data_IF_130479759356
#
_entry.id   IF_130479759356
#
_cell.length_a   1.000
_cell.length_b   1.000
_cell.length_c   1.000
_cell.angle_alpha   90.00
_cell.angle_beta   90.00
_cell.angle_gamma   90.00
#
_symmetry.space_group_name_H-M   'P 1'
#
loop_
_entity.id
_entity.type
_entity.pdbx_description
1 polymer ?
#
# COMPACT_ATOMS: atom_id res chain seq x y z
N UNK A 1 -70.78 17.36 -4.90
CA UNK A 1 -70.29 17.66 -5.78
C UNK A 1 -68.37 17.51 -5.97
N UNK A 2 -68.14 17.17 -6.78
CA UNK A 2 -66.92 16.27 -7.03
C UNK A 2 -66.05 17.44 -7.44
N UNK A 3 -64.55 17.17 -7.03
CA UNK A 3 -63.34 18.07 -7.12
C UNK A 3 -62.33 16.84 -6.80
N UNK A 4 -61.41 16.61 -8.04
CA UNK A 4 -60.63 15.48 -8.40
C UNK A 4 -59.22 15.67 -7.67
N UNK A 5 -58.94 14.81 -6.90
CA UNK A 5 -57.26 15.07 -6.56
C UNK A 5 -56.51 14.49 -7.94
N UNK A 6 -55.52 15.35 -8.12
CA UNK A 6 -53.99 15.24 -8.90
C UNK A 6 -53.31 14.67 -8.32
N UNK A 7 -52.99 13.56 -8.31
CA UNK A 7 -51.64 12.84 -7.34
C UNK A 7 -50.04 13.62 -8.64
N UNK A 8 -49.59 14.39 -8.03
CA UNK A 8 -48.59 14.53 -8.83
C UNK A 8 -46.79 13.82 -8.75
N UNK A 9 -46.93 13.15 -9.70
CA UNK A 9 -45.66 12.00 -9.58
C UNK A 9 -44.50 12.63 -9.27
N UNK A 10 -43.30 12.97 -8.64
CA UNK A 10 -41.81 13.17 -8.90
C UNK A 10 -41.34 11.92 -9.68
N UNK A 11 -40.43 12.56 -10.60
CA UNK A 11 -39.66 11.80 -11.45
C UNK A 11 -38.64 12.20 -10.73
N UNK A 12 -37.95 11.32 -10.14
CA UNK A 12 -36.30 11.79 -9.34
C UNK A 12 -35.54 10.83 -10.73
N UNK A 13 -34.82 12.58 -11.64
CA UNK A 13 -34.38 11.75 -12.35
C UNK A 13 -32.47 11.80 -11.87
N UNK A 14 -32.34 10.08 -12.20
CA UNK A 14 -31.09 9.63 -11.64
C UNK A 14 -30.38 10.19 -12.58
N UNK A 15 -29.27 11.31 -11.94
CA UNK A 15 -28.51 11.62 -12.81
C UNK A 15 -26.75 10.74 -12.72
N UNK A 16 -26.88 10.16 -13.67
CA UNK A 16 -25.50 8.81 -14.01
C UNK A 16 -24.33 10.07 -14.56
N UNK A 17 -23.92 10.40 -13.82
CA UNK A 17 -22.62 11.02 -13.73
C UNK A 17 -21.50 10.34 -14.83
N UNK A 18 -21.76 10.46 -16.04
CA UNK A 18 -20.38 9.80 -17.04
C UNK A 18 -19.38 10.13 -16.73
N UNK A 19 -18.13 9.53 -15.91
CA UNK A 19 -17.07 9.71 -15.69
C UNK A 19 -16.41 9.35 -16.92
N UNK A 20 -16.15 10.29 -17.80
CA UNK A 20 -15.00 10.54 -18.93
C UNK A 20 -13.61 10.51 -17.81
N UNK A 21 -12.93 9.81 -18.75
CA UNK A 21 -11.34 9.31 -18.41
C UNK A 21 -10.78 10.24 -19.37
N UNK A 22 -9.76 11.35 -18.95
CA UNK A 22 -9.03 12.04 -19.72
C UNK A 22 -8.72 11.05 -21.11
N UNK A 23 -8.97 12.12 -21.94
CA UNK A 23 -8.88 11.28 -23.19
C UNK A 23 -7.60 10.80 -24.08
N UNK A 24 -6.86 9.78 -23.74
CA UNK A 24 -6.01 9.04 -23.94
C UNK A 24 -6.09 9.04 -25.64
N UNK A 25 -5.36 9.33 -26.65
CA UNK A 25 -5.41 9.59 -27.66
C UNK A 25 -5.66 7.48 -27.90
N UNK A 26 -6.79 7.32 -28.68
CA UNK A 26 -6.90 5.50 -28.35
C UNK A 26 -6.23 5.72 -30.27
N UNK A 27 -5.05 4.94 -29.77
CA UNK A 27 -4.49 3.54 -30.97
C UNK A 27 -4.93 2.65 -29.83
N UNK A 28 -6.16 1.68 -30.53
CA UNK A 28 -6.77 0.77 -30.29
C UNK A 28 -6.31 -0.39 -29.14
N UNK A 29 -5.87 -0.42 -28.07
CA UNK A 29 -5.98 -0.78 -27.31
C UNK A 29 -6.76 -2.00 -26.87
N UNK A 30 -6.85 -3.22 -27.46
CA UNK A 30 -7.47 -4.17 -26.45
C UNK A 30 -7.76 -4.51 -25.12
N UNK A 31 -8.83 -4.43 -24.55
CA UNK A 31 -9.84 -5.25 -23.76
C UNK A 31 -8.66 -5.91 -23.00
N UNK A 32 -8.01 -6.88 -24.07
CA UNK A 32 -7.50 -8.34 -23.71
C UNK A 32 -5.82 -7.84 -23.08
N UNK A 33 -5.54 -6.83 -23.02
CA UNK A 33 -4.02 -6.74 -22.79
C UNK A 33 -4.14 -5.69 -21.23
N UNK A 34 -5.24 -5.75 -20.44
CA UNK A 34 -5.86 -4.79 -19.45
C UNK A 34 -6.74 -5.43 -18.41
N UNK A 35 -6.00 -5.95 -17.62
CA UNK A 35 -7.61 -6.56 -16.63
C UNK A 35 -7.41 -6.50 -15.03
N UNK A 36 -9.02 -6.01 -14.59
CA UNK A 36 -9.08 -5.83 -13.30
C UNK A 36 -9.49 -7.18 -12.13
N UNK A 37 -9.01 -7.16 -11.22
CA UNK A 37 -9.48 -7.94 -10.42
C UNK A 37 -9.56 -7.50 -8.89
N UNK A 38 -10.65 -8.21 -8.09
CA UNK A 38 -10.82 -7.25 -6.58
C UNK A 38 -10.24 -8.61 -5.70
N UNK A 39 -8.88 -8.11 -5.38
CA UNK A 39 -8.60 -9.29 -4.53
C UNK A 39 -7.58 -8.29 -3.54
N UNK A 40 -6.64 -9.23 -2.29
CA UNK A 40 -6.16 -8.50 -1.19
C UNK A 40 -6.97 -6.96 -0.53
N UNK A 41 -8.33 -6.90 -0.51
CA UNK A 41 -8.95 -6.27 -0.08
C UNK A 41 -8.90 -4.64 -1.37
N UNK A 42 -8.76 -5.13 -2.65
CA UNK A 42 -8.32 -3.57 -3.42
C UNK A 42 -8.72 -4.05 -4.70
N UNK A 43 -8.90 -3.33 -5.53
CA UNK A 43 -9.03 -3.54 -7.02
C UNK A 43 -7.64 -3.23 -7.63
N UNK A 44 -7.10 -4.83 -7.82
CA UNK A 44 -5.52 -4.77 -8.96
C UNK A 44 -5.78 -4.64 -10.53
N UNK A 45 -5.01 -4.18 -10.87
CA UNK A 45 -5.02 -3.91 -12.46
C UNK A 45 -3.43 -4.52 -12.44
N UNK A 46 -3.76 -5.10 -14.14
CA UNK A 46 -2.42 -5.59 -14.56
C UNK A 46 -2.48 -4.98 -16.37
N UNK A 47 -1.71 -4.44 -16.31
CA UNK A 47 -1.35 -4.15 -17.72
C UNK A 47 -0.40 -4.98 -18.29
N UNK A 48 -0.10 -5.59 -19.57
CA UNK A 48 0.95 -6.13 -20.34
C UNK A 48 0.81 -5.36 -21.64
N UNK A 49 2.77 -5.19 -22.02
CA UNK A 49 2.64 -4.34 -23.24
C UNK A 49 3.52 -5.54 -24.22
N UNK A 50 3.92 -5.36 -25.52
CA UNK A 50 4.78 -5.86 -26.20
C UNK A 50 4.43 -7.81 -26.72
N UNK A 51 5.50 -8.32 -27.29
CA UNK A 51 5.03 -9.30 -27.43
C UNK A 51 3.81 -9.89 -28.19
N UNK A 52 3.52 -11.18 -28.05
CA UNK A 52 2.18 -11.74 -28.80
C UNK A 52 1.25 -11.72 -28.00
N UNK A 53 0.03 -11.42 -28.59
CA UNK A 53 -1.48 -11.61 -27.73
C UNK A 53 -1.24 -12.84 -26.78
N UNK A 54 -1.50 -13.82 -26.79
CA UNK A 54 -1.63 -14.76 -26.46
C UNK A 54 -0.17 -15.27 -25.19
N UNK A 55 0.87 -14.83 -24.96
CA UNK A 55 1.94 -14.46 -24.48
C UNK A 55 1.39 -13.26 -22.99
N UNK A 56 0.74 -12.37 -23.98
CA UNK A 56 0.28 -11.17 -22.87
C UNK A 56 -0.41 -11.99 -22.12
N UNK A 57 -1.83 -12.18 -22.29
CA UNK A 57 -3.06 -12.91 -21.79
C UNK A 57 -2.46 -13.53 -20.84
N UNK A 58 -1.64 -14.83 -21.22
CA UNK A 58 -1.28 -16.22 -20.25
C UNK A 58 -0.11 -15.14 -19.07
N UNK A 59 0.71 -14.39 -19.23
CA UNK A 59 0.96 -13.01 -18.10
C UNK A 59 0.74 -12.86 -17.54
N UNK A 60 -0.76 -12.21 -17.58
CA UNK A 60 -1.61 -11.66 -17.07
C UNK A 60 -2.66 -12.66 -16.05
N UNK A 61 -2.66 -13.74 -16.42
CA UNK A 61 -3.26 -14.62 -15.65
C UNK A 61 -2.76 -15.02 -14.81
N UNK A 62 -1.28 -15.32 -14.71
CA UNK A 62 -0.13 -15.86 -14.01
C UNK A 62 -0.06 -14.51 -12.78
N UNK A 63 -0.03 -13.57 -13.36
CA UNK A 63 0.01 -12.59 -12.69
C UNK A 63 -0.85 -12.48 -11.43
N UNK A 64 -2.20 -12.99 -11.88
CA UNK A 64 -3.65 -12.80 -10.54
C UNK A 64 -3.24 -14.09 -10.03
N UNK A 65 -2.93 -14.96 -10.60
CA UNK A 65 -2.36 -16.29 -9.46
C UNK A 65 -1.35 -16.07 -8.80
N UNK A 66 -0.42 -15.08 -9.01
CA UNK A 66 0.35 -14.96 -7.78
C UNK A 66 -0.04 -14.04 -6.78
N UNK A 67 -1.01 -13.12 -7.14
CA UNK A 67 -2.03 -12.23 -6.51
C UNK A 67 -2.79 -12.93 -5.40
N UNK A 68 -3.49 -14.17 -6.06
CA UNK A 68 -3.84 -15.19 -5.33
C UNK A 68 -3.59 -15.83 -4.67
N UNK A 69 -1.78 -16.73 -4.23
CA UNK A 69 -1.07 -17.73 -3.51
C UNK A 69 -0.48 -16.19 -2.59
N UNK A 70 -0.36 -15.22 -2.78
CA UNK A 70 0.61 -14.37 -1.69
C UNK A 70 -1.04 -14.04 -0.80
N UNK A 71 -2.06 -13.77 -1.03
CA UNK A 71 -3.14 -13.72 -0.19
C UNK A 71 -3.35 -14.94 0.59
N UNK A 72 -3.68 -16.09 -0.12
CA UNK A 72 -3.42 -17.15 0.50
C UNK A 72 -2.50 -17.32 1.86
N UNK A 73 -1.60 -16.82 1.42
CA UNK A 73 -0.08 -17.09 2.05
C UNK A 73 -0.24 -15.77 3.55
N UNK A 74 -0.55 -14.91 2.95
CA UNK A 74 -0.59 -13.50 3.95
C UNK A 74 -1.44 -12.69 4.09
N UNK A 75 -2.57 -13.09 4.19
CA UNK A 75 -4.03 -12.24 4.66
C UNK A 75 -4.45 -12.39 5.87
N UNK A 76 -4.06 -11.23 6.53
CA UNK A 76 -5.05 -10.95 7.80
C UNK A 76 -6.62 -11.65 8.19
N UNK A 77 -7.14 -11.39 7.00
CA UNK A 77 -8.36 -11.95 6.85
C UNK A 77 -8.91 -13.35 6.55
N UNK A 78 -7.72 -14.01 6.65
CA UNK A 78 -8.34 -15.91 6.46
C UNK A 78 -7.77 -16.53 7.32
N UNK A 79 -8.44 -17.09 7.87
CA UNK A 79 -8.21 -17.91 9.15
C UNK A 79 -7.20 -19.36 8.86
N UNK A 80 -7.50 -19.40 7.60
CA UNK A 80 -6.86 -20.68 6.90
C UNK A 80 -4.99 -20.49 6.19
N UNK A 81 -4.94 -19.07 6.21
CA UNK A 81 -3.68 -18.28 5.67
C UNK A 81 -2.57 -19.15 6.46
N UNK A 82 -1.21 -18.56 5.95
CA UNK A 82 -0.16 -19.26 6.84
C UNK A 82 0.21 -18.27 7.56
N UNK A 83 0.35 -16.85 7.10
CA UNK A 83 -0.35 -16.03 8.50
C UNK A 83 -0.82 -16.04 9.72
N UNK A 84 -2.01 -16.84 9.51
CA UNK A 84 -3.00 -16.86 10.47
C UNK A 84 -2.25 -18.26 11.46
N UNK A 85 -1.83 -19.20 11.05
CA UNK A 85 -1.35 -20.19 11.59
C UNK A 85 -0.03 -19.92 12.51
N UNK A 86 1.08 -18.94 11.57
CA UNK A 86 2.02 -18.48 11.98
C UNK A 86 1.69 -17.34 13.51
N UNK A 87 0.60 -16.86 13.39
CA UNK A 87 0.18 -16.00 14.80
C UNK A 87 -0.48 -17.03 15.53
N UNK A 88 -1.27 -18.01 15.49
CA UNK A 88 -1.60 -18.87 16.45
C UNK A 88 -0.72 -19.83 17.28
N UNK A 89 0.48 -19.97 16.75
CA UNK A 89 1.55 -20.93 17.04
C UNK A 89 2.90 -20.58 17.13
N UNK A 90 3.39 -19.40 17.04
CA UNK A 90 4.42 -18.89 16.77
C UNK A 90 5.41 -18.91 18.42
N UNK A 91 4.44 -18.29 19.25
CA UNK A 91 4.91 -18.00 20.78
C UNK A 91 5.15 -19.81 20.98
N UNK A 92 4.36 -20.68 20.64
CA UNK A 92 4.32 -21.74 21.43
C UNK A 92 6.19 -22.95 20.92
N UNK A 93 6.42 -22.26 19.82
CA UNK A 93 7.11 -22.66 19.21
C UNK A 93 8.07 -22.53 18.11
N UNK A 94 9.03 -22.70 17.56
CA UNK A 94 9.27 -22.34 16.12
C UNK A 94 9.00 -23.00 14.79
N UNK A 95 8.34 -21.86 13.88
CA UNK A 95 7.10 -22.65 12.70
C UNK A 95 7.95 -22.86 11.13
N UNK A 96 8.31 -23.26 10.94
CA UNK A 96 8.28 -23.48 9.67
C UNK A 96 7.20 -22.61 8.81
N UNK A 97 8.22 -21.81 7.96
CA UNK A 97 7.21 -20.79 7.11
C UNK A 97 7.72 -21.33 5.51
N UNK A 98 6.90 -20.67 4.64
CA UNK A 98 6.89 -20.71 3.27
C UNK A 98 8.38 -20.27 2.39
N UNK A 99 9.06 -20.03 1.72
CA UNK A 99 9.88 -19.24 1.08
C UNK A 99 9.71 -17.31 1.05
N UNK A 100 8.33 -17.65 0.44
CA UNK A 100 7.85 -16.20 0.14
C UNK A 100 7.43 -15.56 2.06
N UNK A 101 6.97 -16.18 2.19
CA UNK A 101 6.70 -15.80 4.12
C UNK A 101 7.89 -15.30 4.67
N UNK A 102 8.70 -16.25 4.53
CA UNK A 102 10.35 -15.87 5.16
C UNK A 102 10.84 -14.84 4.66
N UNK A 103 10.57 -14.40 3.60
CA UNK A 103 11.58 -13.58 2.52
C UNK A 103 10.29 -11.95 2.91
N UNK A 104 9.10 -11.96 2.79
CA UNK A 104 8.43 -11.09 3.69
C UNK A 104 8.63 -10.47 4.79
N UNK A 105 8.96 -11.36 5.44
CA UNK A 105 9.20 -11.35 7.52
C UNK A 105 10.82 -10.78 7.51
N UNK A 106 11.86 -11.19 6.60
CA UNK A 106 12.80 -10.64 6.57
C UNK A 106 13.39 -9.31 5.83
N UNK A 107 12.52 -8.63 5.05
CA UNK A 107 12.18 -7.37 4.48
C UNK A 107 11.87 -6.64 5.71
N UNK A 108 10.51 -6.95 6.39
CA UNK A 108 9.92 -6.58 7.27
C UNK A 108 10.81 -6.00 8.44
N UNK A 109 11.62 -7.21 8.70
CA UNK A 109 12.55 -6.65 9.97
C UNK A 109 13.91 -5.91 9.72
N UNK A 110 14.16 -5.73 8.14
CA UNK A 110 15.01 -4.98 7.91
C UNK A 110 14.49 -3.16 8.01
N UNK A 111 13.26 -3.13 7.23
CA UNK A 111 12.61 -2.15 7.56
C UNK A 111 12.75 -1.22 8.88
N UNK A 112 11.48 -1.94 9.78
CA UNK A 112 11.63 -1.84 11.14
C UNK A 112 13.19 -1.34 11.90
N UNK A 113 13.93 -2.53 11.78
CA UNK A 113 15.06 -2.00 12.56
C UNK A 113 15.97 -0.60 11.71
N UNK A 114 15.81 -0.31 10.20
CA UNK A 114 16.16 0.60 9.67
C UNK A 114 15.59 2.09 10.14
N UNK A 115 14.12 1.91 10.19
CA UNK A 115 12.92 3.24 11.01
C UNK A 115 13.05 3.48 12.14
N UNK A 116 14.20 2.83 12.93
CA UNK A 116 13.70 2.66 14.27
C UNK A 116 12.43 2.31 14.86
N UNK A 117 11.30 1.33 14.33
CA UNK A 117 10.27 0.68 14.74
C UNK A 117 9.10 1.78 14.15
N UNK A 118 8.99 2.36 13.72
CA UNK A 118 8.21 3.22 12.70
C UNK A 118 7.52 2.64 11.88
N UNK A 119 7.71 1.67 11.46
CA UNK A 119 7.35 0.41 10.61
C UNK A 119 7.66 -0.41 11.29
N UNK A 120 6.59 -1.34 11.66
CA UNK A 120 6.67 -2.60 13.03
C UNK A 120 5.34 -3.48 12.04
N UNK A 121 5.71 -4.95 12.29
CA UNK A 121 5.16 -5.80 11.51
C UNK A 121 3.88 -6.82 12.74
N UNK A 122 4.43 -6.32 14.10
CA UNK A 122 3.86 -6.55 15.57
C UNK A 122 2.77 -5.59 15.73
N UNK A 123 2.10 -4.88 14.88
CA UNK A 123 1.21 -3.83 14.91
C UNK A 123 0.18 -4.65 14.74
N UNK A 124 -0.58 -6.04 14.99
CA UNK A 124 -1.80 -6.31 15.02
C UNK A 124 -2.76 -6.29 16.34
N UNK A 125 -2.15 -6.44 17.31
CA UNK A 125 -2.67 -6.36 18.76
C UNK A 125 -3.05 -4.63 18.63
N UNK A 126 -2.30 -4.07 17.99
CA UNK A 126 -2.66 -2.46 18.23
C UNK A 126 -3.74 -1.87 16.69
N UNK A 127 -4.02 -2.39 16.02
CA UNK A 127 -4.89 -2.36 14.53
C UNK A 127 -6.00 -2.77 15.46
N UNK A 128 -6.26 -3.63 15.91
CA UNK A 128 -6.87 -4.14 16.81
C UNK A 128 -7.64 -3.51 17.73
N UNK A 129 -7.17 -3.05 18.84
CA UNK A 129 -7.23 -1.80 19.76
C UNK A 129 -8.05 -1.14 19.13
N UNK A 130 -7.78 -0.21 18.27
CA UNK A 130 -8.27 0.70 17.10
C UNK A 130 -9.23 0.54 16.35
N UNK A 131 -9.79 -0.97 16.11
CA UNK A 131 -10.74 -1.52 15.55
C UNK A 131 -10.45 -1.15 13.79
N UNK A 132 -9.53 -1.06 13.53
CA UNK A 132 -8.95 -0.87 12.04
C UNK A 132 -9.45 -2.39 11.35
N UNK A 133 -8.74 -3.57 12.33
CA UNK A 133 -8.87 -4.53 11.36
C UNK A 133 -10.63 -5.30 11.50
N UNK A 134 -11.34 -5.02 12.13
CA UNK A 134 -12.73 -5.74 12.34
C UNK A 134 -13.52 -4.39 11.27
N UNK A 135 -13.13 -3.39 11.08
CA UNK A 135 -13.50 -2.22 9.91
C UNK A 135 -14.82 -1.71 10.79
N UNK A 136 -14.55 -1.44 12.14
CA UNK A 136 -15.46 -1.00 13.00
C UNK A 136 -14.25 0.00 14.57
N UNK A 137 -13.69 0.85 13.25
CA UNK A 137 -12.78 2.07 13.89
C UNK A 137 -13.23 2.84 15.39
N UNK A 138 -12.32 2.83 16.52
CA UNK A 138 -12.50 3.60 17.82
C UNK A 138 -11.79 3.77 18.45
N UNK A 139 -11.85 4.59 19.29
CA UNK A 139 -10.33 5.05 19.61
C UNK A 139 -10.10 4.28 21.19
N UNK A 140 -9.16 3.71 21.45
CA UNK A 140 -9.13 2.82 22.35
C UNK A 140 -8.96 3.23 23.85
N UNK A 141 -9.16 3.22 24.82
CA UNK A 141 -8.75 4.06 26.23
C UNK A 141 -7.11 3.60 26.46
N UNK A 142 -6.76 4.05 27.31
CA UNK A 142 -5.73 4.47 27.74
C UNK A 142 -5.09 2.81 28.20
N UNK A 143 -6.08 1.99 28.87
CA UNK A 143 -5.76 1.07 29.52
C UNK A 143 -5.53 -0.45 28.60
N UNK A 144 -6.36 0.07 27.54
CA UNK A 144 -6.43 -0.81 25.88
C UNK A 144 -4.96 -0.69 25.56
N UNK A 145 -4.18 0.09 25.39
CA UNK A 145 -3.28 1.05 24.21
C UNK A 145 -2.51 0.36 25.57
N UNK A 146 -1.87 0.57 27.00
CA UNK A 146 -1.18 0.17 27.64
C UNK A 146 -1.13 -1.36 27.48
N UNK A 147 -1.82 -2.26 27.95
CA UNK A 147 -1.73 -3.68 27.43
C UNK A 147 -1.08 -4.31 26.33
N UNK A 148 -1.35 -3.51 25.56
CA UNK A 148 -1.17 -4.03 24.02
C UNK A 148 0.18 -3.43 23.31
N UNK A 149 0.70 -2.47 24.19
CA UNK A 149 2.01 -1.64 24.43
C UNK A 149 3.49 -2.56 24.42
N UNK A 150 3.36 -3.81 25.39
CA UNK A 150 4.54 -4.34 25.11
C UNK A 150 4.44 -5.85 24.20
N UNK A 151 3.68 -6.02 23.44
CA UNK A 151 3.37 -6.45 22.20
C UNK A 151 3.85 -6.62 20.64
N UNK A 152 4.28 -5.02 20.73
CA UNK A 152 4.51 -4.19 19.69
C UNK A 152 5.80 -4.00 19.85
N UNK A 153 6.84 -4.74 19.27
CA UNK A 153 8.11 -4.50 18.86
C UNK A 153 8.54 -5.86 17.87
N UNK A 154 8.97 -5.09 16.81
CA UNK A 154 9.26 -6.34 16.10
C UNK A 154 10.72 -7.03 15.89
N UNK A 155 11.48 -6.73 17.27
CA UNK A 155 12.41 -7.37 17.78
C UNK A 155 12.29 -8.92 18.70
N UNK A 156 10.55 -8.52 19.01
CA UNK A 156 10.34 -10.06 19.53
C UNK A 156 10.05 -10.92 18.44
N UNK A 157 10.14 -11.05 17.00
CA UNK A 157 9.85 -11.54 15.59
C UNK A 157 11.13 -12.17 15.98
N UNK A 158 11.61 -13.46 15.87
CA UNK A 158 12.95 -14.23 15.82
C UNK A 158 12.49 -15.12 14.77
N UNK A 159 13.37 -14.99 13.62
CA UNK A 159 13.55 -15.45 12.55
C UNK A 159 15.09 -16.64 12.55
N UNK A 160 14.99 -17.56 11.94
CA UNK A 160 15.67 -18.44 11.69
C UNK A 160 16.10 -18.80 9.58
N UNK A 161 17.03 -17.84 9.40
CA UNK A 161 17.15 -18.35 8.03
C UNK A 161 17.73 -19.37 7.27
N UNK A 162 18.34 -20.58 8.28
CA UNK A 162 18.98 -21.70 7.77
C UNK A 162 17.63 -22.52 8.02
N UNK A 163 16.95 -22.46 8.60
CA UNK A 163 15.21 -23.27 8.96
C UNK A 163 14.36 -22.97 8.35
N UNK A 164 14.22 -21.39 7.70
CA UNK A 164 13.45 -20.94 7.34
C UNK A 164 12.32 -20.90 8.65
N UNK A 165 12.47 -20.61 9.90
CA UNK A 165 11.39 -20.57 10.66
C UNK A 165 11.36 -19.20 11.47
N UNK A 166 9.98 -18.66 11.98
CA UNK A 166 9.27 -18.03 12.92
C UNK A 166 9.33 -18.28 14.32
N UNK A 167 9.41 -17.55 14.82
CA UNK A 167 8.98 -17.48 16.56
C UNK A 167 8.66 -16.12 17.25
N UNK A 168 8.05 -16.13 18.17
CA UNK A 168 7.20 -15.21 18.92
C UNK A 168 8.45 -15.44 20.24
N UNK A 169 9.33 -14.22 21.02
CA UNK A 169 9.14 -14.04 22.21
C UNK A 169 8.35 -14.94 23.29
N UNK A 170 7.08 -14.27 22.86
CA UNK A 170 6.20 -14.43 24.05
C UNK A 170 4.99 -14.46 23.50
N UNK A 171 3.59 -15.15 24.15
CA UNK A 171 2.36 -14.84 24.28
C UNK A 171 1.85 -13.69 23.60
N UNK A 172 0.61 -13.24 22.63
CA UNK A 172 -0.27 -12.15 22.39
C UNK A 172 0.45 -11.51 21.20
N UNK A 173 1.73 -11.89 21.19
CA UNK A 173 2.27 -11.38 19.68
C UNK A 173 1.56 -11.63 18.45
N UNK A 174 1.21 -10.28 17.68
CA UNK A 174 0.40 -10.69 16.36
C UNK A 174 1.25 -9.86 15.31
N UNK A 175 1.49 -10.56 13.83
CA UNK A 175 1.48 -9.61 13.09
C UNK A 175 1.09 -9.58 11.85
N UNK A 176 0.91 -8.56 11.48
CA UNK A 176 0.11 -7.85 10.14
C UNK A 176 0.89 -7.72 8.96
N UNK A 177 0.75 -8.21 8.00
CA UNK A 177 1.57 -7.99 6.90
C UNK A 177 0.71 -7.07 5.82
N UNK A 178 0.06 -6.49 6.18
CA UNK A 178 -1.42 -5.27 5.01
C UNK A 178 -0.17 -4.28 4.75
N UNK A 179 0.90 -3.95 5.74
CA UNK A 179 2.26 -3.09 5.29
C UNK A 179 3.21 -3.01 4.16
N UNK A 180 3.19 -4.49 3.68
CA UNK A 180 4.53 -4.60 2.98
C UNK A 180 3.97 -6.00 1.69
N UNK A 181 2.83 -6.83 1.89
CA UNK A 181 2.49 -7.78 1.48
C UNK A 181 2.05 -7.40 -0.58
N UNK A 182 1.27 -6.25 -0.09
CA UNK A 182 0.57 -5.56 -1.28
C UNK A 182 2.33 -5.24 -2.65
N UNK A 183 3.15 -4.68 -1.78
CA UNK A 183 4.77 -4.24 -2.84
C UNK A 183 5.58 -5.54 -3.53
N UNK A 184 5.43 -6.73 -2.43
CA UNK A 184 5.59 -7.98 -2.36
C UNK A 184 4.84 -8.99 -3.62
N UNK A 185 3.91 -8.65 -3.76
CA UNK A 185 2.78 -9.27 -4.90
C UNK A 185 2.92 -8.72 -6.04
N UNK A 186 3.04 -7.58 -6.28
CA UNK A 186 3.15 -6.66 -7.13
C UNK A 186 4.76 -6.80 -7.99
N UNK A 187 5.80 -6.98 -6.88
CA UNK A 187 6.84 -7.52 -7.13
C UNK A 187 6.99 -8.99 -8.16
N UNK A 188 6.18 -9.59 -7.81
CA UNK A 188 6.34 -11.11 -8.13
C UNK A 188 5.64 -11.43 -9.91
N UNK A 189 4.32 -10.18 -9.24
CA UNK A 189 3.52 -9.83 -10.90
C UNK A 189 4.47 -9.10 -11.70
N UNK A 190 5.65 -8.33 -11.72
CA UNK A 190 6.15 -7.79 -12.50
C UNK A 190 7.35 -8.49 -12.82
N UNK A 191 7.64 -9.22 -12.34
CA UNK A 191 8.60 -10.46 -12.49
C UNK A 191 8.34 -11.81 -13.28
N UNK A 192 6.95 -11.92 -12.85
CA UNK A 192 6.22 -12.89 -14.27
C UNK A 192 6.26 -12.33 -15.61
N UNK A 193 6.13 -10.93 -15.61
CA UNK A 193 6.04 -10.18 -17.39
C UNK A 193 7.29 -10.26 -17.50
N UNK A 194 8.33 -9.73 -16.84
CA UNK A 194 9.86 -9.65 -17.20
C UNK A 194 10.22 -10.86 -17.35
N UNK A 195 10.03 -11.97 -17.16
CA UNK A 195 10.60 -13.33 -17.27
C UNK A 195 9.86 -13.44 -18.47
N UNK A 196 8.59 -13.16 -19.20
CA UNK A 196 8.17 -13.56 -20.59
C UNK A 196 8.69 -12.26 -20.92
N UNK A 197 9.39 -11.18 -21.55
CA UNK A 197 10.26 -10.41 -21.73
C UNK A 197 8.54 -8.79 -22.39
N UNK A 198 7.58 -9.46 -21.32
CA UNK A 198 7.11 -7.93 -21.60
C UNK A 198 6.89 -6.78 -20.69
N UNK A 199 6.82 -5.87 -21.39
CA UNK A 199 6.91 -4.49 -20.27
C UNK A 199 5.33 -4.24 -20.18
N UNK A 200 4.92 -3.65 -18.28
CA UNK A 200 3.41 -3.55 -18.05
C UNK A 200 3.45 -2.30 -17.03
N UNK A 201 2.13 -2.48 -16.97
CA UNK A 201 1.68 -1.85 -15.56
C UNK A 201 1.03 -2.54 -14.15
N UNK A 202 1.49 -2.42 -13.39
CA UNK A 202 0.71 -3.10 -12.17
C UNK A 202 0.44 -2.26 -11.30
N UNK A 203 -0.81 -2.37 -10.58
CA UNK A 203 -1.77 -1.34 -9.27
C UNK A 203 -1.93 -2.35 -8.38
N UNK A 204 -1.76 -2.22 -7.08
CA UNK A 204 -1.93 -3.17 -6.55
C UNK A 204 -3.11 -2.10 -4.96
N UNK A 205 -3.82 -0.96 -5.17
CA UNK A 205 -3.80 -0.15 -4.43
C UNK A 205 -3.52 0.59 -3.90
N UNK A 206 -2.41 1.42 -5.07
CA UNK A 206 -1.27 2.40 -4.52
C UNK A 206 -0.18 1.62 -4.48
N UNK A 207 0.22 0.54 -4.82
CA UNK A 207 1.49 0.08 -4.20
C UNK A 207 1.43 -0.60 -6.58
N UNK A 208 1.83 -0.07 -6.65
CA UNK A 208 2.68 -0.07 -8.53
C UNK A 208 3.92 -0.64 -8.82
N UNK A 209 4.06 -1.37 -10.03
CA UNK A 209 5.45 -1.58 -10.57
C UNK A 209 4.96 -0.55 -12.21
N UNK A 210 6.15 0.20 -12.82
CA UNK A 210 6.25 0.79 -13.85
C UNK A 210 7.13 -0.53 -14.61
N UNK A 211 6.70 -1.46 -15.53
CA UNK A 211 7.83 -2.26 -15.70
C UNK A 211 8.42 -1.91 -17.43
N UNK A 212 9.85 -1.55 -18.10
CA UNK A 212 9.89 -1.41 -18.72
C UNK A 212 9.46 0.42 -19.31
N UNK A 213 8.99 0.44 -20.66
CA UNK A 213 8.22 1.75 -21.00
C UNK A 213 7.19 1.15 -21.32
N UNK A 214 5.93 2.56 -21.62
CA UNK A 214 4.88 2.67 -21.92
C UNK A 214 4.88 2.98 -23.25
N UNK A 215 3.87 2.11 -23.89
CA UNK A 215 3.97 2.13 -25.46
C UNK A 215 4.03 3.92 -25.77
N UNK A 216 4.99 3.98 -26.62
CA UNK A 216 5.03 5.34 -27.51
C UNK A 216 5.39 6.81 -26.66
N UNK A 217 6.49 6.24 -25.37
CA UNK A 217 6.85 7.26 -24.73
C UNK A 217 8.71 6.66 -24.14
N UNK A 218 8.96 7.53 -23.52
CA UNK A 218 10.32 7.16 -23.29
C UNK A 218 10.72 7.09 -21.44
N UNK A 219 9.64 7.73 -21.15
CA UNK A 219 9.61 7.09 -19.43
C UNK A 219 7.71 7.12 -18.96
N UNK A 220 8.17 6.73 -17.83
CA UNK A 220 6.83 6.83 -16.81
C UNK A 220 6.82 8.42 -16.53
N UNK A 221 5.09 8.45 -15.80
CA UNK A 221 4.85 9.53 -15.49
C UNK A 221 3.72 9.00 -14.18
N UNK A 222 4.32 9.64 -13.01
CA UNK A 222 3.60 9.44 -11.86
C UNK A 222 3.19 10.79 -11.25
N UNK A 223 1.77 10.88 -10.83
CA UNK A 223 1.36 11.61 -10.82
C UNK A 223 1.13 11.77 -8.99
N UNK A 224 1.47 12.38 -8.16
CA UNK A 224 1.63 12.71 -7.05
C UNK A 224 0.15 13.48 -6.67
N UNK A 225 -0.94 12.84 -6.08
CA UNK A 225 -2.05 13.21 -5.75
C UNK A 225 -1.60 14.46 -4.49
N UNK A 226 -2.74 15.16 -4.94
CA UNK A 226 -3.03 16.50 -3.88
C UNK A 226 -4.15 15.65 -2.70
N UNK A 227 -3.81 15.67 -1.47
CA UNK A 227 -4.86 14.72 -0.46
C UNK A 227 -6.25 15.64 -0.35
N UNK A 228 -6.05 17.17 -0.24
CA UNK A 228 -7.45 17.88 -0.24
C UNK A 228 -8.39 18.06 -1.41
N UNK A 229 -7.80 17.58 -2.62
CA UNK A 229 -8.02 17.42 -4.02
C UNK A 229 -8.21 16.38 -4.81
N UNK A 230 -9.08 15.49 -4.87
CA UNK A 230 -8.90 14.03 -5.42
C UNK A 230 -8.91 14.11 -7.07
N UNK A 231 -9.21 15.41 -7.66
CA UNK A 231 -9.02 15.87 -9.47
C UNK A 231 -7.65 16.55 -9.45
N UNK A 232 -7.20 16.83 -8.61
CA UNK A 232 -5.76 17.41 -8.67
C UNK A 232 -4.35 16.90 -8.22
N UNK A 233 -3.33 16.95 -9.07
CA UNK A 233 -1.75 16.42 -8.58
C UNK A 233 -0.89 17.75 -7.78
N UNK A 234 -0.35 17.16 -7.19
CA UNK A 234 0.64 18.38 -6.52
C UNK A 234 1.90 18.18 -7.13
N UNK A 235 1.98 17.74 -7.70
CA UNK A 235 3.08 17.46 -9.44
C UNK A 235 3.23 16.58 -9.96
N UNK A 236 3.85 15.76 -11.04
CA UNK A 236 4.71 14.52 -11.41
C UNK A 236 5.91 14.79 -11.17
N UNK A 237 6.47 13.04 -11.16
CA UNK A 237 7.74 12.50 -10.96
C UNK A 237 7.81 11.47 -12.77
N UNK A 238 8.91 12.15 -13.28
CA UNK A 238 9.06 11.24 -14.82
C UNK A 238 10.27 10.42 -13.80
N UNK A 239 10.16 9.53 -14.40
CA UNK A 239 10.94 8.28 -14.07
C UNK A 239 11.06 6.73 -14.90
N UNK A 240 12.11 5.98 -15.27
CA UNK A 240 12.13 4.94 -16.20
C UNK A 240 11.28 3.90 -15.24
N UNK A 241 11.57 2.19 -15.35
CA UNK A 241 11.28 1.30 -14.64
C UNK A 241 11.45 1.10 -13.55
N UNK A 242 10.71 1.33 -12.78
CA UNK A 242 10.40 1.23 -10.83
C UNK A 242 8.85 1.19 -10.75
N UNK A 243 9.16 0.62 -9.51
CA UNK A 243 7.98 0.33 -8.34
C UNK A 243 7.34 1.90 -7.57
N UNK A 244 6.64 1.68 -7.32
CA UNK A 244 5.87 3.21 -6.44
C UNK A 244 5.21 2.33 -5.44
N UNK A 245 5.14 2.94 -4.56
CA UNK A 245 3.99 3.13 -3.27
C UNK A 245 3.49 3.99 -2.62
N UNK A 246 2.63 3.97 -2.37
CA UNK A 246 1.86 5.45 -1.54
C UNK A 246 1.35 4.78 -0.64
N UNK A 247 1.47 5.70 0.47
CA UNK A 247 0.76 5.21 2.11
C UNK A 247 -0.09 6.88 2.09
N UNK A 248 -1.32 6.85 2.46
CA UNK A 248 -1.36 8.25 2.43
C UNK A 248 -3.02 7.66 3.57
N UNK A 249 -3.58 9.47 3.86
CA UNK A 249 -4.71 8.91 5.29
C UNK A 249 -6.05 9.01 4.37
N UNK A 250 -6.23 8.60 3.54
CA UNK A 250 -7.20 8.98 2.59
C UNK A 250 -8.63 8.19 2.32
N UNK A 251 -8.41 7.11 3.11
CA UNK A 251 -9.70 6.52 2.78
C UNK A 251 -10.46 5.58 3.72
N UNK A 252 -9.64 4.94 4.78
CA UNK A 252 -9.70 4.23 5.86
C UNK A 252 -9.49 5.24 7.09
N UNK A 253 -10.11 5.90 7.83
CA UNK A 253 -9.87 6.84 8.94
C UNK A 253 -11.33 6.72 10.19
N UNK A 254 -11.47 7.19 10.96
CA UNK A 254 -11.75 7.83 11.90
C UNK A 254 -12.66 9.39 12.50
N UNK A 255 -13.67 9.92 12.23
CA UNK A 255 -13.86 11.14 12.80
C UNK A 255 -14.45 11.25 14.12
N UNK A 256 -13.68 11.64 15.31
CA UNK A 256 -14.20 11.98 15.96
C UNK A 256 -14.17 13.38 17.07
N UNK A 257 -15.14 14.53 17.36
CA UNK A 257 -15.01 15.95 17.80
C UNK A 257 -14.16 16.56 16.59
N UNK A 258 -14.45 16.16 15.68
CA UNK A 258 -13.78 17.17 14.44
C UNK A 258 -12.20 16.56 13.82
N UNK A 259 -11.79 15.50 14.86
CA UNK A 259 -10.49 15.09 14.89
C UNK A 259 -10.11 14.05 14.13
N UNK A 260 -9.69 14.22 13.23
CA UNK A 260 -9.52 12.56 12.06
C UNK A 260 -8.15 11.78 12.76
N UNK A 261 -8.45 10.43 12.55
CA UNK A 261 -7.80 9.56 13.22
C UNK A 261 -7.68 7.94 11.77
N UNK A 262 -6.53 8.17 11.40
CA UNK A 262 -6.11 7.79 10.59
C UNK A 262 -5.84 6.27 10.52
N UNK A 263 -5.71 5.35 9.81
CA UNK A 263 -5.39 3.73 10.20
C UNK A 263 -3.98 3.39 10.18
N UNK A 264 -3.33 4.64 9.65
CA UNK A 264 -1.61 4.40 10.06
C UNK A 264 -1.52 4.56 11.37
N UNK A 265 -0.81 3.50 11.99
CA UNK A 265 -0.37 3.83 13.30
C UNK A 265 0.80 3.83 13.25
N UNK A 266 1.30 4.81 14.27
CA UNK A 266 2.76 4.90 14.79
C UNK A 266 3.21 4.19 16.06
N UNK A 267 3.76 3.10 15.79
CA UNK A 267 3.63 1.45 16.77
C UNK A 267 4.66 1.89 18.00
N UNK A 268 5.59 3.64 18.02
CA UNK A 268 6.16 4.14 19.07
C UNK A 268 5.51 5.08 19.97
N UNK A 269 4.34 5.34 19.40
CA UNK A 269 3.42 6.64 19.90
C UNK A 269 2.02 5.64 20.25
N UNK A 270 1.46 4.25 19.69
CA UNK A 270 0.26 3.77 19.55
C UNK A 270 -0.89 4.33 19.32
N UNK A 271 -0.42 5.57 18.45
CA UNK A 271 -1.51 6.64 17.84
C UNK A 271 -1.48 6.83 16.43
N UNK A 272 -2.43 7.41 15.66
CA UNK A 272 -2.15 7.52 14.54
C UNK A 272 -1.63 8.50 14.37
N UNK A 273 -0.81 7.98 12.95
CA UNK A 273 0.12 9.17 12.48
C UNK A 273 -0.61 10.46 12.21
N UNK A 274 0.44 11.69 12.16
CA UNK A 274 -0.29 12.76 11.81
C UNK A 274 0.58 14.02 11.11
N UNK A 275 2.04 13.27 11.20
CA UNK A 275 3.16 13.59 10.21
C UNK A 275 3.47 13.69 8.79
N UNK A 276 2.30 13.21 8.08
CA UNK A 276 2.18 13.33 6.47
C UNK A 276 0.65 13.12 5.86
N UNK A 277 0.49 13.87 5.16
CA UNK A 277 -0.80 13.70 4.41
C UNK A 277 -0.82 11.98 3.57
N UNK A 278 0.66 12.24 2.79
CA UNK A 278 0.93 10.73 2.13
C UNK A 278 2.48 10.68 2.11
N UNK A 279 2.94 9.71 1.83
CA UNK A 279 4.21 9.38 1.61
C UNK A 279 4.22 8.45 0.28
N UNK A 280 5.11 8.77 -0.49
CA UNK A 280 4.87 8.15 -2.20
C UNK A 280 6.43 7.76 -2.02
N UNK A 281 7.18 6.85 -2.39
CA UNK A 281 8.25 6.07 -2.09
C UNK A 281 8.03 5.32 -3.51
N UNK A 282 9.68 5.67 -4.43
CA UNK A 282 9.93 4.86 -5.39
C UNK A 282 11.08 4.23 -4.92
N UNK A 283 11.18 2.56 -5.34
CA UNK A 283 12.25 2.14 -5.31
C UNK A 283 12.20 0.78 -6.61
N UNK A 284 13.66 0.21 -6.87
CA UNK A 284 13.35 -1.33 -7.45
C UNK A 284 12.68 -2.20 -6.67
N UNK A 285 12.87 -2.19 -5.72
CA UNK A 285 12.02 -3.43 -5.08
C UNK A 285 10.75 -2.89 -4.42
N UNK A 286 9.81 -3.37 -4.73
CA UNK A 286 8.34 -3.22 -4.69
C UNK A 286 7.51 -3.68 -3.15
N UNK A 287 8.48 -4.46 -2.73
CA UNK A 287 8.56 -4.91 -1.10
C UNK A 287 9.22 -3.94 -0.44
N UNK A 288 10.38 -3.23 -0.61
CA UNK A 288 10.58 -2.17 0.37
C UNK A 288 10.06 -0.78 -0.28
N UNK A 289 9.61 -0.84 -0.98
CA UNK A 289 8.57 0.47 -1.15
C UNK A 289 7.73 0.41 -0.63
N UNK A 290 6.62 -0.75 -0.56
CA UNK A 290 5.65 -0.31 0.11
C UNK A 290 5.73 -0.27 1.63
N UNK A 291 6.49 -1.39 2.35
CA UNK A 291 7.09 -0.86 3.50
C UNK A 291 7.71 0.56 4.16
N UNK A 292 8.85 0.50 2.95
CA UNK A 292 9.15 2.17 3.00
C UNK A 292 8.06 3.21 3.38
N UNK A 293 7.15 3.20 2.60
CA UNK A 293 5.98 4.41 2.47
C UNK A 293 5.52 4.57 3.57
N UNK A 294 5.01 3.47 4.55
CA UNK A 294 4.58 3.60 5.71
C UNK A 294 5.51 4.19 6.59
N UNK A 295 7.02 3.71 6.53
CA UNK A 295 7.80 4.28 7.62
C UNK A 295 8.26 5.84 7.23
N UNK A 296 8.15 6.49 5.97
CA UNK A 296 8.28 7.62 5.99
C UNK A 296 7.13 8.19 6.17
N UNK A 297 5.70 7.49 5.77
CA UNK A 297 4.39 8.72 6.27
C UNK A 297 4.37 8.73 7.80
N UNK A 298 5.07 7.90 8.57
CA UNK A 298 4.75 7.58 10.08
C UNK A 298 6.12 8.81 10.51
N UNK A 299 7.52 8.93 10.14
CA UNK A 299 8.14 9.40 10.38
C UNK A 299 8.39 10.86 9.94
N UNK A 300 7.68 11.18 9.06
CA UNK A 300 7.31 12.87 8.41
C UNK A 300 8.29 13.18 7.62
N UNK A 301 7.86 14.65 6.99
CA UNK A 301 8.74 15.69 5.83
C UNK A 301 10.61 15.22 6.05
N UNK A 302 11.04 15.53 7.64
CA UNK A 302 12.11 15.70 7.80
C UNK A 302 13.13 14.46 8.11
N UNK A 303 12.27 13.57 8.91
CA UNK A 303 12.89 12.31 9.48
C UNK A 303 12.89 10.85 8.31
N UNK A 304 11.65 11.05 7.73
CA UNK A 304 10.92 10.27 6.76
C UNK A 304 12.16 10.24 5.33
N UNK A 305 12.42 11.47 4.82
CA UNK A 305 13.55 11.96 4.05
C UNK A 305 14.68 11.63 4.14
N UNK A 306 14.59 12.00 5.25
CA UNK A 306 16.39 11.22 6.05
C UNK A 306 16.89 9.94 6.11
N UNK A 307 15.52 8.99 6.04
CA UNK A 307 15.64 7.46 6.11
C UNK A 307 15.83 7.16 4.89
N UNK A 308 15.05 7.68 3.64
CA UNK A 308 15.13 7.41 2.54
C UNK A 308 16.13 7.83 1.77
N UNK A 309 16.52 8.41 2.12
CA UNK A 309 18.03 9.00 1.55
C UNK A 309 18.91 8.64 2.06
N UNK A 310 19.20 7.29 2.80
CA UNK A 310 20.13 6.51 3.08
C UNK A 310 20.39 5.20 2.10
N UNK A 311 19.11 5.24 1.74
CA UNK A 311 19.51 4.03 0.51
C UNK A 311 19.20 4.86 -0.80
N UNK A 312 20.66 3.91 -1.39
CA UNK A 312 20.53 4.82 -2.14
C UNK A 312 19.43 4.67 -3.62
N UNK A 313 19.23 3.28 -3.94
CA UNK A 313 18.01 2.91 -5.04
C UNK A 313 16.70 3.66 -4.49
N UNK A 314 16.28 4.38 -3.57
CA UNK A 314 15.12 4.87 -3.21
C UNK A 314 15.39 6.23 -3.39
N UNK A 315 14.08 6.85 -3.50
CA UNK A 315 13.53 8.34 -3.36
C UNK A 315 12.18 8.55 -2.88
N UNK A 316 11.87 9.51 -2.71
CA UNK A 316 10.62 10.00 -2.04
C UNK A 316 10.00 11.15 -2.30
N UNK A 317 8.64 11.04 -2.26
CA UNK A 317 7.52 12.84 -2.49
C UNK A 317 7.17 12.57 -1.11
N UNK A 318 7.21 13.32 -0.22
CA UNK A 318 6.00 13.26 0.91
C UNK A 318 5.05 15.01 1.18
N UNK A 319 3.98 14.65 1.03
CA UNK A 319 2.68 16.10 1.68
C UNK A 319 2.36 15.76 2.59
N UNK A 320 2.29 17.22 3.00
CA UNK A 320 2.32 16.97 4.64
C UNK A 320 1.40 18.78 5.35
N UNK A 321 1.19 18.81 5.94
CA UNK A 321 0.47 20.17 6.81
C UNK A 321 1.45 21.36 7.01
N UNK A 322 1.67 22.06 5.83
CA UNK A 322 2.27 23.45 7.21
C UNK A 322 1.80 24.02 8.17
N UNK A 323 2.22 25.09 8.78
CA UNK A 323 1.56 25.90 9.77
C UNK A 323 0.74 27.10 8.87
N UNK A 324 0.07 26.83 9.44
CA UNK A 324 -1.13 28.06 8.49
C UNK A 324 -2.07 26.93 7.36
N UNK A 325 -2.07 25.40 7.41
CA UNK A 325 -3.28 24.90 7.04
C UNK A 325 -3.01 24.03 5.26
N UNK A 326 -1.63 24.83 4.92
CA UNK A 326 -1.54 24.59 3.45
C UNK A 326 -0.88 23.06 3.24
N UNK A 327 -1.12 22.61 2.15
CA UNK A 327 0.13 21.38 2.07
C UNK A 327 0.95 22.24 1.90
N UNK A 328 2.19 21.35 1.91
CA UNK A 328 3.44 21.50 1.89
C UNK A 328 3.76 19.67 0.91
N UNK A 329 5.00 20.21 0.17
CA UNK A 329 5.43 18.85 -0.57
C UNK A 329 7.40 19.09 -0.17
N UNK A 330 7.76 18.09 0.21
CA UNK A 330 9.07 17.67 0.48
C UNK A 330 9.83 16.64 -0.34
N UNK A 331 10.34 16.23 -0.89
CA UNK A 331 10.93 15.40 -1.73
C UNK A 331 12.77 15.40 -1.20
N UNK A 332 12.68 14.07 -1.94
CA UNK A 332 14.31 13.67 -1.59
C UNK A 332 15.36 14.07 -2.64
N UNK A 333 16.56 13.94 -1.92
CA UNK A 333 17.45 14.61 -2.85
C UNK A 333 17.99 14.20 -4.55
N UNK A 334 17.35 12.50 -4.50
CA UNK A 334 17.35 12.02 -5.89
C UNK A 334 16.79 12.27 -6.84
N UNK A 335 15.19 13.37 -6.65
CA UNK A 335 14.24 13.35 -7.28
C UNK A 335 14.33 14.71 -7.55
N UNK A 336 15.34 15.95 -7.44
CA UNK A 336 15.58 17.37 -7.36
C UNK A 336 15.13 17.35 -9.33
N UNK A 337 15.85 16.77 -10.31
CA UNK A 337 15.45 16.97 -11.53
C UNK A 337 14.93 15.81 -12.27
N UNK A 338 13.77 15.68 -11.21
CA UNK A 338 12.69 14.63 -12.33
C UNK A 338 11.00 14.82 -11.59
N UNK A 339 11.25 15.65 -10.82
CA UNK A 339 9.61 16.30 -9.97
C UNK A 339 9.72 17.22 -10.35
N UNK A 340 8.34 17.50 -11.47
CA UNK A 340 7.56 18.73 -11.54
C UNK A 340 6.84 18.67 -10.79
N UNK A 341 6.45 20.12 -9.69
CA UNK A 341 5.50 20.93 -9.20
C UNK A 341 4.55 20.74 -10.21
N UNK A 342 3.19 21.10 -10.06
CA UNK A 342 2.13 21.18 -10.73
C UNK A 342 1.69 22.98 -10.25
N UNK A 343 1.05 23.51 -11.61
CA UNK A 343 1.63 24.92 -11.80
C UNK A 343 0.10 25.40 -11.29
#
# INVERSE_FOLDING_TARGET
MRSALRAAASIVALAALLFLPPQAVAHGQSIENHQFRYMMGTSIEVQAFGGEEAARRAAIEEAFAAFAEIDRLMSNYRDDSELARVNRIAASGAVVVSEPMFAVLDAARRVSAASNGAFDITVGPLVRAWGFHDKQPRIPTDGELAAVRSLVDYRQVLLDKTLRTVRFSRTGIEIDLGGIAKGFAVEIAAGILRRKGLDGFIDAGGNQYLLGVPPGKKTWTVGIKDPDARDRVLGVVETPEISVSTSADTSNFLVDNGRRYGHILDPRTMQPSTESLSATVLSHDGTLADAMSKAAFILGPKDGLALIDAFPDMSAVIAYRKPGGTVGVAISRRLAGSYHPAS
#
